data_IF_971236716672
#
_entry.id   IF_971236716672
#
_cell.length_a   1.000
_cell.length_b   1.000
_cell.length_c   1.000
_cell.angle_alpha   90.00
_cell.angle_beta   90.00
_cell.angle_gamma   90.00
#
_symmetry.space_group_name_H-M   'P 1'
#
loop_
_entity.id
_entity.type
_entity.pdbx_description
1 polymer ?
#
# COMPACT_ATOMS: atom_id res chain seq x y z
N UNK A 1 -8.11 21.74 -10.14
CA UNK A 1 -8.34 21.03 -9.09
C UNK A 1 -9.74 20.34 -9.31
N UNK A 2 -9.11 18.85 -9.67
CA UNK A 2 -9.98 18.09 -9.92
C UNK A 2 -11.14 17.37 -9.32
N UNK A 3 -12.33 17.50 -9.05
CA UNK A 3 -13.23 17.63 -8.04
C UNK A 3 -13.60 15.94 -8.17
N UNK A 4 -13.10 15.24 -9.65
CA UNK A 4 -13.92 13.97 -9.32
C UNK A 4 -12.47 13.07 -9.79
N UNK A 5 -12.60 11.40 -9.38
CA UNK A 5 -11.39 10.98 -9.83
C UNK A 5 -11.70 10.73 -11.84
N UNK A 6 -10.71 10.95 -12.00
CA UNK A 6 -10.34 10.76 -14.05
C UNK A 6 -9.98 9.40 -14.00
N UNK A 7 -10.46 8.70 -14.89
CA UNK A 7 -10.11 7.45 -15.68
C UNK A 7 -9.55 7.48 -16.63
N UNK A 8 -7.82 7.74 -16.84
CA UNK A 8 -7.50 7.46 -18.25
C UNK A 8 -6.41 6.39 -18.73
N UNK A 9 -7.14 5.67 -19.60
CA UNK A 9 -7.06 5.05 -20.23
C UNK A 9 -5.26 5.14 -21.23
N UNK A 10 -4.14 4.35 -20.61
CA UNK A 10 -2.74 4.27 -21.30
C UNK A 10 -2.12 2.97 -21.52
N UNK A 11 -1.20 3.11 -22.59
CA UNK A 11 -0.41 2.24 -22.83
C UNK A 11 0.85 2.35 -23.16
N UNK A 12 1.36 1.82 -22.29
CA UNK A 12 3.44 1.47 -22.38
C UNK A 12 3.98 0.30 -22.53
N UNK A 13 4.86 -0.02 -23.06
CA UNK A 13 6.05 -1.77 -23.82
C UNK A 13 4.68 -2.00 -23.50
N UNK A 14 3.99 -1.85 -24.10
CA UNK A 14 2.46 -2.73 -24.89
C UNK A 14 1.55 -3.98 -23.79
N UNK A 15 1.64 -2.83 -22.25
CA UNK A 15 0.80 -2.95 -21.03
C UNK A 15 -0.27 -1.84 -21.52
N UNK A 16 -1.42 -2.66 -20.95
CA UNK A 16 -2.41 -0.94 -20.88
C UNK A 16 -2.93 -0.83 -19.42
N UNK A 17 -2.86 0.13 -18.97
CA UNK A 17 -3.04 1.07 -17.72
C UNK A 17 -4.76 1.65 -18.08
N UNK A 18 -5.21 1.94 -16.71
CA UNK A 18 -6.16 2.49 -16.40
C UNK A 18 -5.68 3.33 -15.50
N UNK A 19 -5.17 4.50 -15.65
CA UNK A 19 -4.50 5.81 -14.43
C UNK A 19 -5.86 6.26 -13.86
N UNK A 20 -5.77 6.23 -12.21
CA UNK A 20 -7.21 6.91 -11.70
C UNK A 20 -6.31 8.04 -10.96
N UNK A 21 -6.95 9.36 -11.95
CA UNK A 21 -6.30 10.53 -11.02
C UNK A 21 -7.21 10.77 -9.86
N UNK A 22 -6.64 11.55 -8.74
CA UNK A 22 -7.38 11.48 -7.92
C UNK A 22 -7.30 13.01 -7.43
N UNK A 23 -8.13 13.86 -6.92
CA UNK A 23 -8.28 14.91 -6.31
C UNK A 23 -7.14 15.13 -4.81
N UNK A 24 -6.65 15.47 -4.99
CA UNK A 24 -5.21 16.01 -4.21
C UNK A 24 -5.97 16.25 -2.70
N UNK A 25 -5.71 15.10 -1.68
CA UNK A 25 -6.44 14.83 -0.55
C UNK A 25 -5.63 16.12 0.23
N UNK A 26 -4.64 17.09 -0.16
CA UNK A 26 -4.46 18.14 1.27
C UNK A 26 -5.15 19.07 1.54
N UNK A 27 -4.89 19.40 2.59
CA UNK A 27 -5.97 20.60 3.07
C UNK A 27 -5.26 21.83 2.60
N UNK A 28 -5.93 22.19 2.03
CA UNK A 28 -5.24 23.72 1.87
C UNK A 28 -6.64 24.66 2.42
N UNK A 29 -5.95 25.41 3.54
CA UNK A 29 -6.33 25.78 4.78
C UNK A 29 -8.30 26.75 3.95
N UNK A 30 -8.85 26.61 5.35
CA UNK A 30 -9.79 27.15 4.81
C UNK A 30 -10.84 27.35 3.61
N UNK A 31 -11.47 26.33 3.48
CA UNK A 31 -12.53 25.69 2.43
C UNK A 31 -13.53 24.32 2.68
N UNK A 32 -14.58 24.77 2.99
CA UNK A 32 -15.99 24.35 3.41
C UNK A 32 -16.02 22.87 3.21
N UNK A 33 -15.94 22.39 4.69
CA UNK A 33 -15.85 20.78 5.17
C UNK A 33 -16.87 19.79 4.30
N UNK A 34 -17.76 20.33 3.59
CA UNK A 34 -18.55 19.99 2.45
C UNK A 34 -17.58 19.40 1.43
N UNK A 35 -17.02 20.14 0.57
CA UNK A 35 -16.32 19.69 -0.27
C UNK A 35 -15.03 18.65 0.25
N UNK A 36 -14.49 18.94 0.95
CA UNK A 36 -13.60 18.03 1.96
C UNK A 36 -13.64 16.75 1.96
N UNK A 37 -14.68 16.33 2.52
CA UNK A 37 -15.73 15.38 2.80
C UNK A 37 -15.82 14.48 1.25
N UNK A 38 -16.24 15.19 0.48
CA UNK A 38 -16.45 14.64 -0.57
C UNK A 38 -15.06 14.12 -1.72
N UNK A 39 -14.26 14.87 -1.08
CA UNK A 39 -12.80 14.52 -2.16
C UNK A 39 -12.20 13.15 -1.39
N UNK A 40 -12.25 12.98 0.04
CA UNK A 40 -12.11 11.79 0.45
C UNK A 40 -12.89 10.44 0.25
N UNK A 41 -14.23 10.54 0.10
CA UNK A 41 -14.85 9.47 -0.43
C UNK A 41 -14.51 9.39 -1.84
N UNK A 42 -14.08 9.83 -2.76
CA UNK A 42 -13.73 9.61 -3.99
C UNK A 42 -12.83 9.13 -4.20
N UNK A 43 -11.69 9.83 -2.94
CA UNK A 43 -10.17 9.17 -3.07
C UNK A 43 -10.16 7.42 -2.86
N UNK A 44 -11.42 7.42 -1.54
CA UNK A 44 -11.09 5.92 -1.14
C UNK A 44 -11.92 5.03 -2.06
N UNK A 45 -12.86 5.56 -2.70
CA UNK A 45 -13.59 4.97 -3.98
C UNK A 45 -12.72 4.47 -5.24
N UNK A 46 -11.46 5.31 -5.61
CA UNK A 46 -10.46 5.01 -6.43
C UNK A 46 -9.30 3.90 -5.77
N UNK A 47 -8.99 4.11 -4.55
CA UNK A 47 -8.42 2.94 -4.03
C UNK A 47 -9.00 1.65 -3.97
N UNK A 48 -10.48 2.01 -3.68
CA UNK A 48 -10.80 0.59 -4.02
C UNK A 48 -11.26 -0.27 -5.23
N UNK A 49 -10.71 0.31 -6.17
CA UNK A 49 -11.00 0.15 -7.93
C UNK A 49 -9.71 0.21 -8.54
N UNK A 50 -8.56 0.38 -7.84
CA UNK A 50 -7.12 0.07 -7.96
C UNK A 50 -6.74 -0.90 -7.67
N UNK A 51 -6.29 -1.68 -8.82
CA UNK A 51 -4.98 -2.69 -8.28
C UNK A 51 -3.83 -3.08 -7.80
N UNK A 52 -3.11 -1.69 -7.82
CA UNK A 52 -2.07 -1.16 -6.96
C UNK A 52 -2.55 0.62 -7.14
N UNK A 53 -1.60 0.86 -6.17
CA UNK A 53 -2.08 2.65 -5.57
C UNK A 53 -0.88 2.98 -5.46
N UNK A 54 -0.23 4.43 -6.33
CA UNK A 54 0.87 5.08 -6.27
C UNK A 54 0.62 5.82 -5.13
N UNK A 55 0.90 5.69 -3.65
CA UNK A 55 1.44 6.97 -2.71
C UNK A 55 2.35 8.26 -3.18
N UNK A 56 2.06 9.49 -3.25
CA UNK A 56 3.09 10.01 -3.87
C UNK A 56 3.08 11.17 -2.50
N UNK A 57 4.37 11.34 -1.96
CA UNK A 57 4.82 11.84 -1.08
C UNK A 57 5.67 13.00 -1.59
N UNK A 58 5.60 14.61 -1.01
CA UNK A 58 6.37 15.62 -1.47
C UNK A 58 7.21 15.90 -0.96
N UNK A 59 8.66 15.43 -1.34
CA UNK A 59 9.88 15.47 -0.53
C UNK A 59 10.15 17.08 0.17
N UNK A 60 9.98 18.23 -0.06
CA UNK A 60 9.69 19.40 0.42
C UNK A 60 9.36 19.38 1.66
N UNK A 61 7.89 18.56 1.89
CA UNK A 61 6.54 18.65 3.32
C UNK A 61 7.14 17.44 3.94
N UNK A 62 7.71 16.38 3.62
CA UNK A 62 8.03 15.55 4.41
C UNK A 62 6.44 14.59 4.81
N UNK A 63 6.45 13.82 5.41
CA UNK A 63 5.16 12.78 5.50
C UNK A 63 3.96 13.36 6.78
N UNK A 64 3.11 13.46 5.95
CA UNK A 64 1.93 13.95 6.95
C UNK A 64 1.72 13.05 7.68
N UNK A 65 0.34 13.53 8.54
CA UNK A 65 -0.56 12.12 8.65
C UNK A 65 -1.76 12.07 7.97
N UNK A 66 -2.02 12.81 7.29
CA UNK A 66 -2.97 13.01 6.34
C UNK A 66 -2.44 11.59 5.34
N UNK A 67 -1.02 11.66 4.86
CA UNK A 67 -0.81 10.59 4.20
C UNK A 67 -0.51 9.39 5.05
N UNK A 68 -0.41 9.48 5.89
CA UNK A 68 -0.58 8.40 6.90
C UNK A 68 -1.87 7.46 6.79
N UNK A 69 -2.60 8.38 7.31
CA UNK A 69 -4.08 7.90 7.28
C UNK A 69 -4.67 7.33 6.03
N UNK A 70 -4.12 8.06 4.71
CA UNK A 70 -4.80 7.45 3.74
C UNK A 70 -3.81 6.29 3.02
N UNK A 71 -2.93 6.21 3.37
CA UNK A 71 -1.65 4.15 3.68
C UNK A 71 -2.24 4.00 4.23
N UNK A 72 -3.31 3.96 5.52
CA UNK A 72 -3.63 3.04 6.60
C UNK A 72 -5.49 2.45 5.67
N UNK A 73 -5.57 3.46 4.81
CA UNK A 73 -6.82 3.22 3.82
C UNK A 73 -6.66 2.11 2.95
N UNK A 74 -5.10 2.45 2.27
CA UNK A 74 -4.26 1.61 1.10
C UNK A 74 -4.04 -0.17 1.61
N UNK A 75 -3.44 -0.06 3.20
CA UNK A 75 -3.28 -1.54 3.55
C UNK A 75 -4.62 -2.17 3.87
N UNK A 76 -5.70 -1.48 4.32
CA UNK A 76 -7.01 -1.92 4.43
C UNK A 76 -7.45 -2.63 3.70
N UNK A 77 -7.77 -1.56 2.75
CA UNK A 77 -8.03 -2.24 1.32
C UNK A 77 -7.59 -3.42 0.78
N UNK A 78 -6.97 -3.73 1.15
CA UNK A 78 -5.92 -4.94 0.85
C UNK A 78 -4.79 -4.55 -0.51
N UNK A 79 -4.79 -3.50 -1.00
CA UNK A 79 -4.22 -2.69 -2.28
C UNK A 79 -2.55 -2.84 -2.59
N UNK A 80 -2.26 -3.42 -3.48
CA UNK A 80 -0.87 -3.23 -3.79
C UNK A 80 -0.24 -2.25 -3.43
N UNK A 81 1.10 -1.33 -3.25
CA UNK A 81 1.57 -0.44 -3.07
C UNK A 81 2.73 0.01 -3.33
N UNK A 82 2.65 1.13 -4.13
CA UNK A 82 4.37 1.90 -4.47
C UNK A 82 4.33 3.08 -4.03
N UNK A 83 5.81 3.55 -3.76
CA UNK A 83 5.85 4.34 -2.45
C UNK A 83 6.62 5.52 -3.65
N UNK A 84 6.11 6.75 -4.09
CA UNK A 84 7.18 7.96 -4.81
C UNK A 84 7.21 8.88 -3.33
N UNK A 85 8.74 9.44 -3.24
CA UNK A 85 8.72 11.20 -2.97
C UNK A 85 9.07 11.51 -4.19
N UNK A 86 8.28 12.56 -4.58
CA UNK A 86 7.99 13.64 -5.45
C UNK A 86 9.47 15.08 -4.87
N UNK A 87 9.41 15.81 -6.36
CA UNK A 87 10.04 17.08 -5.58
C UNK A 87 12.11 16.84 -5.28
N UNK A 88 12.59 15.14 -5.72
CA UNK A 88 13.40 15.10 -5.27
C UNK A 88 14.58 15.82 -5.64
N UNK A 89 14.55 16.39 -6.74
CA UNK A 89 15.13 17.45 -7.81
C UNK A 89 15.29 18.50 -6.66
N UNK A 90 16.91 19.30 -7.15
CA UNK A 90 17.21 19.89 -6.38
C UNK A 90 17.32 20.76 -4.48
N UNK A 91 16.98 19.28 -4.40
CA UNK A 91 17.39 19.18 -2.71
C UNK A 91 18.87 18.67 -2.96
N UNK A 92 19.47 19.13 -1.67
CA UNK A 92 21.13 19.19 -1.43
C UNK A 92 21.16 17.62 -0.16
N UNK A 93 22.14 17.10 -0.43
CA UNK A 93 22.07 15.80 0.42
C UNK A 93 22.09 15.64 1.46
N UNK A 94 22.20 16.52 2.76
CA UNK A 94 21.98 16.87 3.66
C UNK A 94 20.56 16.29 4.08
N UNK A 95 19.85 17.75 3.26
CA UNK A 95 18.28 17.06 3.12
C UNK A 95 17.87 15.82 2.62
N UNK A 96 18.39 15.85 1.66
CA UNK A 96 17.39 14.13 1.35
C UNK A 96 17.90 12.94 2.64
N UNK A 97 19.51 13.05 3.18
CA UNK A 97 19.68 12.03 4.12
C UNK A 97 18.46 12.21 5.28
N UNK A 98 18.30 13.56 5.70
CA UNK A 98 17.48 13.61 6.81
C UNK A 98 16.11 13.04 6.06
N UNK A 99 15.09 13.31 5.21
CA UNK A 99 14.02 12.94 4.32
C UNK A 99 14.06 11.35 4.51
N UNK A 100 15.13 10.19 4.50
CA UNK A 100 15.34 8.97 4.19
C UNK A 100 15.13 8.82 5.44
N UNK A 101 15.92 9.13 6.52
CA UNK A 101 16.02 8.78 8.02
C UNK A 101 14.33 8.57 8.24
N UNK A 102 13.91 10.06 7.83
CA UNK A 102 11.69 9.94 8.18
C UNK A 102 11.05 9.11 7.85
N UNK A 103 11.95 9.23 6.34
CA UNK A 103 10.98 7.75 6.03
C UNK A 103 11.14 6.09 6.25
N UNK A 104 12.17 5.87 6.65
CA UNK A 104 12.31 4.71 7.33
C UNK A 104 11.91 4.87 8.88
N UNK A 105 12.00 5.92 9.64
CA UNK A 105 10.93 5.85 10.99
C UNK A 105 10.20 5.52 10.82
N UNK A 106 9.39 6.34 9.94
CA UNK A 106 7.68 6.39 9.91
C UNK A 106 7.08 5.25 9.14
N UNK A 107 7.59 4.91 8.23
CA UNK A 107 7.60 3.97 7.32
C UNK A 107 7.96 2.43 7.31
N UNK A 108 9.02 2.39 7.91
CA UNK A 108 10.00 0.62 8.31
C UNK A 108 9.03 -0.38 8.54
N UNK A 109 7.37 0.03 8.71
CA UNK A 109 6.45 -1.15 8.59
C UNK A 109 6.12 -1.51 7.01
N UNK A 110 6.19 -0.90 6.31
CA UNK A 110 6.05 -1.46 4.33
C UNK A 110 7.14 -1.61 4.18
N UNK A 111 8.20 -2.55 4.54
CA UNK A 111 9.51 -3.14 3.91
C UNK A 111 8.96 -3.66 2.23
N UNK A 112 7.60 -4.25 2.50
CA UNK A 112 7.44 -4.56 1.05
C UNK A 112 7.18 -4.02 0.03
N UNK A 113 6.83 -2.69 0.34
CA UNK A 113 6.27 -1.63 -0.77
C UNK A 113 7.91 -0.68 -1.52
N UNK A 114 7.98 -1.23 -3.03
CA UNK A 114 8.98 0.03 -3.31
C UNK A 114 8.71 1.04 -3.31
N UNK A 115 10.00 2.13 -2.87
CA UNK A 115 10.40 3.40 -2.61
C UNK A 115 10.99 3.72 -3.58
N UNK A 116 10.71 4.84 -4.21
CA UNK A 116 11.05 5.75 -5.62
C UNK A 116 11.22 7.03 -5.41
N UNK A 117 12.31 7.70 -5.54
CA UNK A 117 12.71 9.41 -5.43
C UNK A 117 12.54 9.89 -6.96
N UNK A 118 11.79 10.23 -7.48
CA UNK A 118 11.36 11.36 -8.08
C UNK A 118 11.03 12.51 -8.29
N UNK A 119 11.55 13.14 -9.67
CA UNK A 119 11.11 14.64 -10.35
C UNK A 119 10.16 14.25 -10.96
N UNK A 120 8.37 14.90 -10.76
CA UNK A 120 7.35 14.51 -12.16
C UNK A 120 7.67 15.66 -12.88
N UNK A 121 8.33 16.79 -12.05
CA UNK A 121 8.43 17.49 -13.39
C UNK A 121 9.21 17.20 -14.39
N UNK A 122 10.60 17.06 -14.06
CA UNK A 122 12.09 17.08 -14.79
C UNK A 122 11.73 15.26 -15.29
N UNK A 123 10.84 14.47 -14.91
CA UNK A 123 10.43 13.02 -15.08
C UNK A 123 11.48 11.98 -14.71
N UNK A 124 12.31 12.37 -13.98
CA UNK A 124 13.89 11.67 -13.72
C UNK A 124 12.78 10.35 -12.31
N UNK A 125 13.19 9.71 -12.30
CA UNK A 125 12.50 8.33 -12.27
C UNK A 125 11.27 7.89 -12.40
N UNK A 126 10.26 8.60 -12.63
CA UNK A 126 9.13 8.02 -13.37
C UNK A 126 8.80 7.05 -14.17
N UNK A 127 9.55 6.75 -14.65
CA UNK A 127 9.79 5.32 -15.75
C UNK A 127 10.05 3.71 -14.85
N UNK A 128 11.00 4.15 -13.83
CA UNK A 128 10.64 2.76 -12.58
C UNK A 128 9.74 2.72 -11.87
N UNK A 129 8.68 3.60 -11.75
CA UNK A 129 7.40 3.49 -11.09
C UNK A 129 6.45 2.51 -11.83
N UNK A 130 7.21 1.99 -12.76
CA UNK A 130 5.72 1.15 -14.12
C UNK A 130 6.13 -0.22 -13.73
N UNK A 131 7.78 -0.41 -13.65
CA UNK A 131 8.53 -1.64 -13.36
C UNK A 131 7.96 -1.79 -11.80
N UNK A 132 8.01 -1.27 -11.08
CA UNK A 132 7.25 -1.90 -9.43
C UNK A 132 6.12 -1.85 -9.29
N UNK A 133 4.69 -0.98 -10.36
CA UNK A 133 3.62 -1.49 -10.43
C UNK A 133 2.88 -2.60 -11.26
N UNK A 134 3.92 -3.38 -11.88
CA UNK A 134 3.98 -4.41 -12.56
C UNK A 134 4.33 -5.75 -11.53
N UNK A 135 5.90 -5.52 -11.14
CA UNK A 135 5.74 -6.54 -9.90
C UNK A 135 4.85 -6.53 -8.89
N UNK A 136 4.65 -5.36 -8.32
CA UNK A 136 3.28 -5.50 -7.15
C UNK A 136 2.02 -5.88 -7.76
N UNK A 137 1.50 -5.73 -8.98
CA UNK A 137 0.51 -6.17 -9.62
C UNK A 137 0.43 -7.70 -9.55
N UNK A 138 1.44 -8.40 -10.21
CA UNK A 138 1.98 -9.51 -10.48
C UNK A 138 2.11 -10.41 -8.86
N UNK A 139 2.47 -9.67 -7.83
CA UNK A 139 3.01 -10.19 -6.45
C UNK A 139 1.04 -10.53 -6.27
N UNK A 140 0.38 -9.64 -5.77
CA UNK A 140 -0.82 -9.01 -5.91
C UNK A 140 -2.38 -10.30 -6.21
N UNK A 141 -1.49 -11.11 -7.44
CA UNK A 141 -2.60 -11.62 -8.44
C UNK A 141 -1.90 -13.13 -8.63
N UNK A 142 -0.88 -13.23 -8.27
CA UNK A 142 0.21 -14.68 -7.91
C UNK A 142 -1.03 -15.66 -7.48
N UNK A 143 -0.91 -16.70 -8.48
CA UNK A 143 -1.49 -17.61 -7.40
C UNK A 143 -0.63 -18.77 -6.80
N UNK A 144 -0.47 -18.92 -5.30
CA UNK A 144 0.19 -19.72 -4.55
C UNK A 144 -1.01 -21.13 -3.96
N UNK A 145 -0.01 -22.09 -3.88
CA UNK A 145 -0.59 -23.16 -3.92
C UNK A 145 -0.90 -23.31 -2.44
N UNK A 146 -2.05 -24.08 -2.07
CA UNK A 146 -2.33 -24.59 -0.78
C UNK A 146 -1.43 -25.26 0.51
N UNK A 147 -0.50 -26.07 -0.42
CA UNK A 147 0.56 -26.97 0.08
C UNK A 147 1.69 -25.61 1.01
N UNK A 148 2.01 -24.44 -0.29
CA UNK A 148 2.89 -23.59 0.11
C UNK A 148 2.63 -23.28 1.16
N UNK A 149 1.25 -22.21 1.05
CA UNK A 149 1.00 -21.38 2.18
C UNK A 149 0.64 -22.16 3.81
N UNK A 150 0.51 -23.36 3.66
CA UNK A 150 0.31 -24.27 4.24
C UNK A 150 1.91 -24.41 5.10
N UNK A 151 2.71 -24.38 4.25
CA UNK A 151 4.08 -24.98 4.70
C UNK A 151 5.07 -23.46 5.55
N UNK A 152 4.01 -22.19 4.77
CA UNK A 152 4.82 -20.63 5.27
C UNK A 152 4.09 -20.74 6.84
N UNK A 153 2.69 -20.73 6.61
CA UNK A 153 2.18 -20.84 7.99
C UNK A 153 2.85 -21.92 8.95
N UNK A 154 3.10 -22.91 8.95
CA UNK A 154 3.80 -24.03 10.12
C UNK A 154 5.46 -23.13 10.31
N UNK A 155 5.87 -22.81 9.51
CA UNK A 155 7.34 -21.39 9.74
C UNK A 155 6.95 -20.54 10.78
N UNK A 156 5.61 -20.06 10.00
CA UNK A 156 5.71 -18.69 10.69
C UNK A 156 4.80 -19.11 12.40
N UNK A 157 4.29 -19.64 12.64
CA UNK A 157 4.07 -20.70 13.76
C UNK A 157 5.37 -21.05 14.59
N UNK A 158 6.18 -21.66 13.81
CA UNK A 158 7.35 -22.00 14.72
C UNK A 158 8.12 -21.26 15.17
N UNK A 159 8.52 -19.94 14.19
CA UNK A 159 9.18 -18.70 14.78
C UNK A 159 8.39 -18.34 15.91
N UNK A 160 6.84 -18.11 15.52
CA UNK A 160 5.72 -16.87 16.25
C UNK A 160 4.96 -17.38 17.08
N UNK A 161 5.09 -18.56 17.70
CA UNK A 161 3.83 -19.48 17.77
C UNK A 161 2.52 -18.77 18.88
N UNK A 162 1.33 -18.99 17.99
CA UNK A 162 0.12 -18.60 18.71
C UNK A 162 -0.40 -18.19 20.45
N UNK A 163 -0.53 -17.03 20.90
CA UNK A 163 -0.85 -16.95 22.16
C UNK A 163 -2.19 -18.28 22.58
N UNK A 164 -2.34 -18.04 23.73
CA UNK A 164 -3.05 -19.50 24.50
C UNK A 164 -3.80 -18.33 24.85
N UNK A 165 -5.31 -19.35 24.60
CA UNK A 165 -6.73 -18.73 24.85
C UNK A 165 -6.93 -19.60 25.60
N UNK A 166 -7.74 -18.86 26.96
CA UNK A 166 -8.53 -19.83 27.92
C UNK A 166 -7.50 -21.06 28.00
N UNK A 167 -6.52 -20.92 28.17
CA UNK A 167 -5.58 -22.32 29.16
C UNK A 167 -5.16 -23.27 27.91
N UNK A 168 -5.54 -22.87 26.53
CA UNK A 168 -5.02 -23.74 25.64
C UNK A 168 -4.63 -23.15 24.15
N UNK A 169 -3.79 -23.55 23.23
CA UNK A 169 -3.04 -23.07 22.67
C UNK A 169 -3.96 -23.27 21.41
N UNK A 170 -3.97 -22.09 20.42
CA UNK A 170 -4.74 -22.29 18.77
C UNK A 170 -3.96 -22.99 18.12
N UNK A 171 -4.81 -23.76 17.30
CA UNK A 171 -3.79 -24.89 16.23
C UNK A 171 -4.11 -24.12 15.27
N UNK A 172 -3.30 -23.95 14.10
CA UNK A 172 -3.81 -23.66 12.59
C UNK A 172 -3.02 -24.96 12.42
N UNK A 173 -4.21 -25.33 10.84
CA UNK A 173 -4.31 -26.32 10.60
C UNK A 173 -3.11 -26.57 9.29
N UNK A 174 -4.24 -25.67 8.29
CA UNK A 174 -3.88 -25.57 6.72
C UNK A 174 -4.09 -23.85 6.49
N UNK A 175 -3.64 -23.36 5.15
CA UNK A 175 -3.84 -22.07 4.94
C UNK A 175 -3.93 -22.39 2.99
N UNK A 176 -5.12 -21.76 2.85
CA UNK A 176 -5.52 -21.55 1.04
C UNK A 176 -5.60 -20.05 1.18
N UNK A 177 -5.20 -19.94 -0.73
CA UNK A 177 -5.75 -18.59 -1.02
C UNK A 177 -6.90 -18.34 -1.27
N UNK A 178 -7.88 -17.16 -0.76
CA UNK A 178 -9.27 -17.15 -0.90
C UNK A 178 -9.48 -16.55 -1.83
N UNK A 179 -9.10 -15.67 -1.97
CA UNK A 179 -8.88 -14.52 -3.31
C UNK A 179 -7.65 -13.65 -3.68
N UNK A 180 -7.40 -12.89 -4.64
CA UNK A 180 -6.67 -12.32 -5.41
C UNK A 180 -6.68 -10.98 -5.28
N UNK A 181 -5.83 -9.87 -5.79
CA UNK A 181 -6.38 -8.72 -5.77
C UNK A 181 -7.93 -7.59 -5.32
N UNK A 182 -7.79 -7.85 -4.01
CA UNK A 182 -6.64 -7.86 -2.65
C UNK A 182 -6.16 -9.60 -2.74
N UNK A 183 -5.18 -9.72 -2.68
CA UNK A 183 -4.64 -11.16 -2.02
C UNK A 183 -5.14 -11.81 -0.40
N UNK A 184 -6.07 -12.71 -0.42
CA UNK A 184 -6.57 -13.66 0.83
C UNK A 184 -6.23 -14.61 1.01
N UNK A 185 -5.26 -14.75 2.44
CA UNK A 185 -5.35 -15.77 2.70
C UNK A 185 -6.58 -16.22 4.03
N UNK A 186 -6.66 -17.47 3.79
CA UNK A 186 -7.79 -18.23 4.85
C UNK A 186 -6.84 -19.31 5.71
N UNK A 187 -6.82 -19.19 6.84
CA UNK A 187 -6.42 -19.94 7.83
C UNK A 187 -7.21 -20.83 8.22
N UNK A 188 -7.16 -22.02 8.50
CA UNK A 188 -8.28 -22.63 8.96
C UNK A 188 -7.12 -23.88 10.36
N UNK A 189 -7.87 -23.75 11.23
CA UNK A 189 -7.41 -24.47 12.83
C UNK A 189 -8.45 -24.67 13.77
N UNK A 190 -7.93 -24.72 14.85
CA UNK A 190 -9.17 -25.00 16.09
C UNK A 190 -8.68 -23.57 16.82
N UNK A 191 -10.34 -23.69 17.51
CA UNK A 191 -10.26 -21.86 17.84
C UNK A 191 -9.30 -20.34 17.43
N UNK A 192 -9.34 -20.97 16.13
CA UNK A 192 -9.24 -19.38 14.95
C UNK A 192 -9.79 -17.67 15.28
N UNK A 193 -10.60 -18.20 16.23
CA UNK A 193 -11.37 -16.97 15.99
C UNK A 193 -10.91 -16.16 17.40
N UNK A 194 -10.44 -16.81 18.41
CA UNK A 194 -10.14 -16.32 19.78
C UNK A 194 -8.68 -15.45 19.18
N UNK A 195 -7.74 -15.82 18.29
CA UNK A 195 -6.77 -14.99 17.97
C UNK A 195 -6.93 -13.31 17.95
N UNK A 196 -6.05 -12.24 18.59
CA UNK A 196 -6.40 -11.37 18.56
C UNK A 196 -5.63 -11.19 17.42
N UNK A 197 -6.25 -10.21 16.79
CA UNK A 197 -5.90 -9.48 15.43
C UNK A 197 -4.50 -8.70 15.18
N UNK A 198 -4.06 -8.70 16.61
CA UNK A 198 -2.16 -8.21 16.23
C UNK A 198 -1.39 -9.31 15.91
N UNK A 199 -2.25 -10.91 16.09
CA UNK A 199 -1.53 -11.84 15.85
C UNK A 199 -0.58 -12.12 13.93
#
# INVERSE_FOLDING_TARGET
>A
TTRDSVYIPMERDDQKYVVIDTAGVRRRGKVHETVEKFSVIKTLKAIEDANVVILVVDAQQGISDQDLSILGFVLNAGRSLVLAVNKWDGLNDSVKDEIKRELDRRLGFIDFARLHFISALHGSGVGNLFESVEEAFDSATKRVSTSLLTRIMKMAQEDHQPPMVSGRRVKLKYAHAGGYNPPIVVIHGNQVKDLPDSY
#
